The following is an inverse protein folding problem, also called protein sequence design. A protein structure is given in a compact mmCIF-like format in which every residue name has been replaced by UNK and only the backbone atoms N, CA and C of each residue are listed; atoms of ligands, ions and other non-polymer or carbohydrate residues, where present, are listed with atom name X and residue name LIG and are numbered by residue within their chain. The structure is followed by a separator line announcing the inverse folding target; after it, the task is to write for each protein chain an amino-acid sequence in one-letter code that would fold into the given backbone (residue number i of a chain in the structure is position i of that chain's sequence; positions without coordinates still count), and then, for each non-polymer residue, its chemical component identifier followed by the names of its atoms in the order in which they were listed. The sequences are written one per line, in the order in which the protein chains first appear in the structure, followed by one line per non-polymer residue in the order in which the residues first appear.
data_IF_100233727177
#
_entry.id   IF_100233727177
#
_cell.length_a   1.000
_cell.length_b   1.000
_cell.length_c   1.000
_cell.angle_alpha   90.00
_cell.angle_beta   90.00
_cell.angle_gamma   90.00
#
_symmetry.space_group_name_H-M   'P 1'
#
loop_
_entity.id
_entity.type
_entity.pdbx_description
1 polymer ?
#
# COMPACT_ATOMS: atom_id res chain seq x y z
N UNK A 1 52.91 -22.30 -26.88
CA UNK A 1 52.54 -21.47 -25.38
C UNK A 1 52.01 -20.09 -25.81
N UNK A 2 51.01 -19.26 -25.88
CA UNK A 2 51.16 -18.04 -25.30
C UNK A 2 49.36 -17.90 -25.49
N UNK A 3 48.69 -17.80 -24.41
CA UNK A 3 47.43 -17.40 -24.36
C UNK A 3 47.57 -16.02 -24.21
N UNK A 4 46.88 -14.70 -24.73
CA UNK A 4 46.37 -13.51 -24.76
C UNK A 4 44.85 -13.94 -24.83
N UNK A 5 44.24 -14.15 -23.50
CA UNK A 5 42.52 -13.77 -24.02
C UNK A 5 42.43 -12.18 -22.80
N UNK A 6 41.79 -11.37 -24.10
CA UNK A 6 41.53 -10.01 -23.63
C UNK A 6 39.68 -10.37 -23.37
N UNK A 7 39.53 -10.38 -22.04
CA UNK A 7 38.07 -10.17 -21.28
C UNK A 7 37.68 -9.03 -21.34
N UNK A 8 37.05 -8.71 -22.38
CA UNK A 8 36.33 -7.39 -22.54
C UNK A 8 34.91 -7.83 -21.70
N UNK A 9 35.24 -6.82 -20.01
CA UNK A 9 33.78 -6.54 -19.54
C UNK A 9 33.51 -5.94 -19.83
N UNK A 10 31.83 -5.64 -20.77
CA UNK A 10 31.06 -4.28 -20.93
C UNK A 10 30.77 -3.80 -19.86
N UNK A 11 31.06 -3.44 -18.88
CA UNK A 11 30.18 -2.45 -17.97
C UNK A 11 28.64 -1.94 -18.75
N UNK A 12 27.69 -2.79 -18.20
CA UNK A 12 26.25 -2.34 -18.73
C UNK A 12 25.87 -0.76 -17.58
N UNK A 13 25.63 0.40 -17.85
CA UNK A 13 25.42 1.26 -16.92
C UNK A 13 24.10 1.04 -16.16
N UNK A 14 23.44 1.20 -15.36
CA UNK A 14 22.35 0.64 -14.63
C UNK A 14 22.09 2.18 -14.46
N UNK A 15 21.40 2.84 -15.42
CA UNK A 15 20.56 4.06 -15.27
C UNK A 15 19.57 4.06 -14.14
N UNK A 16 19.70 4.14 -13.06
CA UNK A 16 18.39 4.10 -11.97
C UNK A 16 17.98 5.52 -11.69
N UNK A 17 16.98 5.55 -12.61
CA UNK A 17 15.61 6.93 -12.82
C UNK A 17 15.12 6.89 -11.52
N UNK A 18 16.08 7.23 -10.76
CA UNK A 18 14.78 8.37 -9.24
C UNK A 18 13.99 9.06 -9.85
N UNK A 19 12.56 8.33 -9.97
CA UNK A 19 11.82 9.81 -10.23
C UNK A 19 11.08 10.01 -9.12
N UNK A 20 11.29 11.10 -8.94
CA UNK A 20 10.60 12.12 -7.66
C UNK A 20 9.92 12.54 -8.46
N UNK A 21 8.28 11.86 -8.05
CA UNK A 21 6.84 12.46 -8.57
C UNK A 21 6.43 13.08 -6.88
N UNK A 22 6.63 14.68 -7.54
CA UNK A 22 5.58 15.56 -6.33
C UNK A 22 4.50 15.43 -6.47
N UNK A 23 3.94 14.55 -5.56
CA UNK A 23 1.95 14.27 -5.82
C UNK A 23 1.62 14.91 -4.62
N UNK A 24 1.18 16.00 -5.38
CA UNK A 24 0.01 17.10 -4.79
C UNK A 24 -1.14 16.67 -4.92
N UNK A 25 -1.95 15.79 -4.08
CA UNK A 25 -3.54 15.58 -4.20
C UNK A 25 -3.79 14.40 -4.99
N UNK A 26 -3.05 13.02 -4.74
CA UNK A 26 -3.36 11.82 -5.18
C UNK A 26 -4.87 11.70 -4.31
N UNK A 27 -5.57 11.12 -5.52
CA UNK A 27 -6.93 9.94 -4.90
C UNK A 27 -6.51 9.14 -5.32
N UNK A 28 -6.63 8.03 -4.45
CA UNK A 28 -6.44 6.55 -4.45
C UNK A 28 -7.02 5.67 -5.89
N UNK A 29 -7.56 6.01 -6.16
CA UNK A 29 -8.46 5.67 -7.55
C UNK A 29 -6.96 5.52 -8.72
N UNK A 30 -6.54 7.04 -8.81
CA UNK A 30 -5.38 6.86 -10.08
C UNK A 30 -3.77 6.44 -9.84
N UNK A 31 -3.81 5.77 -8.73
CA UNK A 31 -2.27 4.81 -8.26
C UNK A 31 -2.14 4.20 -9.69
N UNK A 32 -1.19 4.48 -10.47
CA UNK A 32 -0.89 3.60 -11.26
C UNK A 32 0.15 2.37 -11.08
N UNK A 33 -0.12 0.86 -10.37
CA UNK A 33 0.26 -0.11 -9.81
C UNK A 33 1.95 -0.22 -10.61
N UNK A 34 2.18 0.19 -11.74
CA UNK A 34 3.74 0.49 -12.74
C UNK A 34 4.50 1.18 -11.78
N UNK A 35 3.66 2.32 -10.63
CA UNK A 35 5.25 2.78 -10.74
C UNK A 35 4.95 2.63 -8.27
N UNK A 36 4.31 1.61 -8.16
CA UNK A 36 4.62 0.53 -6.71
C UNK A 36 5.36 -0.25 -6.54
N UNK A 37 5.92 -1.19 -8.30
CA UNK A 37 6.11 -2.17 -8.27
C UNK A 37 7.52 -1.91 -8.33
N UNK A 38 8.33 -1.21 -8.10
CA UNK A 38 9.75 -1.50 -8.80
C UNK A 38 10.33 -1.56 -7.24
N UNK A 39 10.08 -3.23 -7.48
CA UNK A 39 11.02 -4.31 -6.54
C UNK A 39 12.54 -4.32 -7.08
N UNK A 40 13.38 -4.72 -6.38
CA UNK A 40 14.92 -5.11 -6.58
C UNK A 40 14.94 -6.36 -7.40
N UNK A 41 15.28 -6.96 -8.36
CA UNK A 41 15.35 -8.33 -8.91
C UNK A 41 15.55 -9.41 -8.17
N UNK A 42 16.47 -9.08 -6.88
CA UNK A 42 16.97 -10.49 -6.15
C UNK A 42 15.54 -11.02 -5.16
N UNK A 43 14.07 -10.84 -5.16
CA UNK A 43 13.53 -11.43 -3.99
C UNK A 43 12.46 -12.20 -5.00
N UNK A 44 12.12 -13.53 -4.42
CA UNK A 44 11.36 -14.12 -5.49
C UNK A 44 9.96 -14.19 -4.49
N UNK A 45 8.98 -13.80 -4.45
CA UNK A 45 8.37 -13.60 -3.76
C UNK A 45 6.99 -14.66 -4.76
N UNK A 46 6.20 -15.29 -3.74
CA UNK A 46 5.06 -16.52 -4.01
C UNK A 46 4.26 -15.87 -4.98
N UNK A 47 3.65 -16.22 -6.30
CA UNK A 47 2.85 -16.06 -7.32
C UNK A 47 3.43 -14.30 -7.66
N UNK A 48 4.35 -14.13 -7.81
CA UNK A 48 4.81 -12.99 -7.88
C UNK A 48 4.39 -11.68 -6.99
N UNK A 49 3.58 -12.03 -5.96
CA UNK A 49 3.04 -11.12 -4.67
C UNK A 49 3.80 -10.15 -4.49
N UNK A 50 4.12 -8.69 -4.35
CA UNK A 50 4.61 -8.07 -3.88
C UNK A 50 4.06 -6.79 -2.84
N UNK A 51 5.09 -6.35 -1.44
CA UNK A 51 4.21 -5.34 -0.89
C UNK A 51 4.75 -4.40 -0.62
N UNK A 52 4.12 -2.93 -0.94
CA UNK A 52 4.87 -1.56 -1.15
C UNK A 52 3.81 -1.15 0.21
N UNK A 53 4.97 -0.04 0.63
CA UNK A 53 4.24 0.94 1.53
C UNK A 53 4.64 2.07 1.05
N UNK A 54 3.46 3.09 1.19
CA UNK A 54 3.08 4.45 0.95
C UNK A 54 3.36 5.03 2.78
N UNK A 55 4.35 6.39 2.67
CA UNK A 55 4.05 6.68 3.97
C UNK A 55 3.82 8.19 3.20
N UNK A 56 2.73 8.86 4.06
CA UNK A 56 2.38 10.14 3.36
C UNK A 56 2.50 11.26 5.22
N UNK A 57 3.97 11.96 5.22
CA UNK A 57 3.91 12.56 6.15
C UNK A 57 3.55 14.02 5.78
N UNK A 58 4.02 15.09 6.74
CA UNK A 58 3.06 16.16 6.83
C UNK A 58 4.02 16.94 5.81
N UNK A 59 5.67 17.05 5.40
CA UNK A 59 6.46 17.66 4.90
C UNK A 59 6.98 16.79 3.60
N UNK A 60 6.32 15.54 3.40
CA UNK A 60 6.55 14.63 2.28
C UNK A 60 6.17 13.03 2.22
N UNK A 61 6.36 12.61 1.33
CA UNK A 61 5.34 11.09 0.86
C UNK A 61 6.47 10.20 0.44
N UNK A 62 7.06 9.09 1.10
CA UNK A 62 8.01 8.12 0.48
C UNK A 62 7.50 6.77 0.45
N UNK A 63 8.08 6.09 -0.51
CA UNK A 63 7.27 5.13 -1.27
C UNK A 63 8.21 3.67 -0.83
N UNK A 64 8.54 2.53 -0.57
CA UNK A 64 9.30 1.35 -0.49
C UNK A 64 8.85 0.25 -0.32
N UNK A 65 9.64 -0.68 -1.15
CA UNK A 65 9.38 -2.13 -1.13
C UNK A 65 9.74 -2.66 0.08
N UNK A 66 8.77 -3.41 0.86
CA UNK A 66 9.00 -4.09 1.98
C UNK A 66 8.88 -5.82 2.28
N UNK A 67 9.56 -6.21 2.16
CA UNK A 67 10.32 -7.77 2.31
C UNK A 67 9.22 -8.18 3.45
N UNK A 68 9.23 -8.23 4.63
CA UNK A 68 8.03 -8.63 5.71
C UNK A 68 7.00 -7.39 6.25
N UNK A 69 5.93 -8.12 5.81
CA UNK A 69 4.46 -7.28 6.83
C UNK A 69 4.13 -8.19 7.47
N UNK A 70 3.39 -7.76 8.56
CA UNK A 70 2.91 -7.99 9.83
C UNK A 70 2.15 -7.33 10.49
N UNK A 71 0.56 -7.55 10.30
CA UNK A 71 -0.44 -6.68 11.23
C UNK A 71 -0.52 -7.23 12.64
N UNK A 72 -0.03 -6.78 13.80
CA UNK A 72 0.12 -7.26 14.77
C UNK A 72 -1.29 -7.17 15.69
N UNK A 73 -1.86 -6.25 15.66
CA UNK A 73 -2.96 -5.67 16.02
C UNK A 73 -4.26 -4.73 14.86
N UNK A 74 -5.77 -4.62 15.32
CA UNK A 74 -6.22 -3.65 14.20
C UNK A 74 -7.75 -4.53 13.55
N UNK A 75 -7.73 -6.25 14.12
CA UNK A 75 -9.05 -6.67 13.54
C UNK A 75 -10.24 -7.42 14.64
N UNK A 76 -9.86 -6.18 15.59
CA UNK A 76 -10.96 -7.13 16.87
C UNK A 76 -11.59 -6.09 17.61
N UNK A 77 -12.59 -6.16 18.38
CA UNK A 77 -12.96 -6.00 19.21
C UNK A 77 -12.36 -5.94 20.75
N UNK A 78 -11.74 -5.12 21.19
CA UNK A 78 -11.60 -5.01 22.96
C UNK A 78 -12.57 -5.33 23.66
N UNK A 79 -13.51 -4.61 23.65
CA UNK A 79 -15.02 -4.90 23.74
C UNK A 79 -16.35 -4.71 22.91
N UNK A 80 -17.44 -4.96 23.21
CA UNK A 80 -18.67 -4.53 22.27
C UNK A 80 -18.33 -3.22 21.98
N UNK A 81 -17.64 -2.14 22.63
CA UNK A 81 -17.69 -0.56 22.35
C UNK A 81 -16.38 0.21 22.24
N UNK A 82 -15.17 -0.93 22.32
CA UNK A 82 -13.88 -0.50 21.76
C UNK A 82 -12.93 -1.29 20.73
N UNK A 83 -12.65 -0.71 19.47
CA UNK A 83 -11.39 -1.17 18.61
C UNK A 83 -10.37 -1.35 19.02
N UNK A 84 -9.67 -2.70 18.95
CA UNK A 84 -8.65 -2.51 18.95
C UNK A 84 -7.43 -1.55 17.93
N UNK A 85 -6.27 -0.62 18.95
CA UNK A 85 -5.51 0.32 17.98
C UNK A 85 -4.73 -0.80 17.04
N UNK A 86 -4.96 -0.20 16.04
CA UNK A 86 -4.17 -0.95 14.95
C UNK A 86 -2.66 -0.84 14.84
N UNK A 87 -2.48 -1.91 15.05
CA UNK A 87 -0.61 -2.07 14.88
C UNK A 87 -0.14 -2.62 14.00
N UNK A 88 0.98 -2.31 13.32
CA UNK A 88 1.65 -3.44 12.54
C UNK A 88 3.13 -3.54 12.87
N UNK A 89 4.14 -4.33 12.22
CA UNK A 89 4.90 -4.21 12.07
C UNK A 89 5.84 -4.57 10.18
N UNK A 90 6.66 -4.04 9.97
CA UNK A 90 7.61 -4.28 9.04
C UNK A 90 8.61 -4.13 8.81
N UNK A 91 9.42 -4.99 7.90
CA UNK A 91 10.68 -5.40 7.74
C UNK A 91 11.17 -4.51 6.35
N UNK A 92 12.11 -4.09 6.02
CA UNK A 92 12.84 -3.41 5.46
C UNK A 92 14.57 -3.74 4.87
N UNK A 93 15.04 -4.32 3.88
CA UNK A 93 16.57 -3.83 4.27
C UNK A 93 16.75 -2.64 4.39
N UNK A 94 17.87 -2.14 4.81
CA UNK A 94 18.78 -1.12 5.83
C UNK A 94 18.48 -0.24 3.72
N UNK A 95 18.17 1.23 3.58
CA UNK A 95 18.12 1.53 2.43
C UNK A 95 17.86 3.37 3.03
N UNK A 96 18.16 4.06 1.75
CA UNK A 96 17.63 5.82 2.02
C UNK A 96 16.22 6.04 1.87
N UNK A 97 15.54 5.75 3.34
CA UNK A 97 14.37 6.38 4.01
C UNK A 97 14.12 7.45 4.67
N UNK A 98 14.92 8.90 4.31
CA UNK A 98 15.29 9.71 4.83
C UNK A 98 13.97 10.21 6.70
N UNK A 99 12.48 10.25 5.95
CA UNK A 99 11.58 10.63 6.96
C UNK A 99 10.97 9.42 7.36
N UNK A 100 11.11 8.18 6.87
CA UNK A 100 10.87 7.04 7.73
C UNK A 100 12.01 7.26 9.15
N UNK A 101 13.49 7.43 8.80
CA UNK A 101 14.30 7.59 9.96
C UNK A 101 14.01 8.96 10.87
N UNK A 102 14.29 10.17 10.28
CA UNK A 102 13.65 11.04 10.57
C UNK A 102 12.38 11.08 11.62
N UNK A 103 11.00 10.16 11.54
CA UNK A 103 10.11 9.85 11.94
C UNK A 103 10.67 8.84 13.33
N UNK A 104 11.40 7.78 13.18
CA UNK A 104 12.14 7.61 14.78
C UNK A 104 13.09 7.48 15.45
N UNK A 105 13.87 8.53 14.93
CA UNK A 105 14.59 9.69 15.55
C UNK A 105 13.73 10.63 16.39
N UNK A 106 12.96 11.60 16.01
CA UNK A 106 11.69 12.21 16.34
C UNK A 106 11.21 11.06 17.32
N UNK A 107 10.50 10.57 16.92
CA UNK A 107 9.56 9.47 18.22
C UNK A 107 10.45 9.05 19.59
N UNK A 108 11.98 8.59 18.97
CA UNK A 108 12.86 8.41 20.15
C UNK A 108 13.28 9.59 21.14
N UNK A 109 13.57 10.91 20.37
CA UNK A 109 13.96 12.17 21.37
C UNK A 109 12.06 12.54 22.00
N UNK A 110 11.69 12.10 21.09
CA UNK A 110 10.45 12.70 22.60
C UNK A 110 9.35 11.91 22.50
N UNK A 111 9.27 11.23 23.63
CA UNK A 111 8.74 10.21 24.45
C UNK A 111 7.30 10.85 24.59
N UNK A 112 6.72 12.03 25.09
CA UNK A 112 6.23 12.41 25.18
C UNK A 112 5.56 13.74 24.46
N UNK A 113 5.33 14.15 23.35
CA UNK A 113 5.34 15.35 22.47
C UNK A 113 4.44 14.99 21.26
N UNK A 114 4.49 16.37 20.98
CA UNK A 114 3.67 16.07 19.35
C UNK A 114 5.26 16.81 19.07
N UNK A 115 5.01 16.21 17.43
CA UNK A 115 6.55 16.24 16.58
C UNK A 115 5.88 16.38 15.26
N UNK A 116 6.44 16.77 14.08
CA UNK A 116 6.51 17.12 12.73
C UNK A 116 5.98 15.91 12.09
N UNK A 117 6.76 14.65 12.28
CA UNK A 117 7.00 13.28 12.00
C UNK A 117 5.73 12.53 12.33
N UNK A 118 4.88 12.59 13.44
CA UNK A 118 3.76 12.60 13.85
C UNK A 118 2.75 12.47 13.18
N UNK A 119 1.67 11.32 13.29
CA UNK A 119 0.19 11.33 12.88
C UNK A 119 0.54 11.47 11.51
N UNK A 120 1.27 10.67 10.61
CA UNK A 120 1.19 10.39 8.95
C UNK A 120 0.33 9.35 9.23
N UNK A 121 0.20 9.37 7.54
CA UNK A 121 -0.87 7.93 6.82
C UNK A 121 0.07 7.04 5.97
N UNK A 122 -0.06 5.35 6.25
CA UNK A 122 0.46 4.32 5.75
C UNK A 122 -0.49 3.74 4.76
N UNK A 123 -0.46 3.56 3.50
CA UNK A 123 -0.54 2.54 3.06
C UNK A 123 0.22 1.53 2.37
N UNK A 124 -0.41 0.17 3.12
CA UNK A 124 0.12 -0.42 2.17
C UNK A 124 -0.56 -1.24 1.20
N UNK A 125 0.52 -2.00 0.02
CA UNK A 125 -0.40 -2.42 -1.17
C UNK A 125 0.36 -3.72 -1.36
N UNK A 126 -0.33 -4.58 -1.06
CA UNK A 126 -0.32 -6.31 -1.89
C UNK A 126 -0.60 -6.51 -2.94
N UNK A 127 0.33 -6.26 -4.14
CA UNK A 127 0.35 -6.04 -5.61
C UNK A 127 0.99 -7.53 -6.62
N UNK A 128 0.18 -7.87 -7.21
CA UNK A 128 1.36 -8.80 -8.22
C UNK A 128 0.68 -8.19 -10.03
N UNK A 129 1.81 -8.50 -10.65
CA UNK A 129 1.23 -8.21 -11.73
C UNK A 129 0.57 -7.14 -12.52
N UNK A 130 0.80 -5.77 -11.46
CA UNK A 130 0.39 -4.34 -11.73
C UNK A 130 -1.00 -4.47 -11.30
N UNK A 131 -1.14 -5.78 -10.82
CA UNK A 131 -2.98 -5.62 -10.12
C UNK A 131 -2.63 -5.68 -8.46
N UNK A 132 -3.38 -4.62 -7.94
CA UNK A 132 -3.79 -4.55 -6.30
C UNK A 132 -4.50 -5.40 -6.11
N UNK A 133 -4.47 -6.40 -5.04
CA UNK A 133 -4.93 -7.10 -4.65
C UNK A 133 -6.10 -6.78 -3.20
N UNK A 134 -5.40 -5.86 -2.79
CA UNK A 134 -5.26 -5.24 -1.28
C UNK A 134 -4.92 -4.35 -0.95
N UNK A 135 -5.34 -3.50 -0.26
CA UNK A 135 -4.45 -2.44 0.38
C UNK A 135 -4.94 -2.10 1.78
N UNK A 136 -4.00 -1.59 2.26
CA UNK A 136 -4.30 -1.16 3.95
C UNK A 136 -3.96 0.01 4.21
N UNK A 137 -4.66 0.88 4.48
CA UNK A 137 -4.84 2.02 5.01
C UNK A 137 -5.03 2.68 6.65
N UNK A 138 -3.55 2.96 7.10
CA UNK A 138 -3.37 3.04 8.35
C UNK A 138 -3.47 4.90 8.01
N UNK A 139 -3.85 5.48 9.72
CA UNK A 139 -4.51 6.54 10.11
C UNK A 139 -3.79 7.25 11.21
N UNK A 140 -3.08 8.85 10.84
CA UNK A 140 -2.60 9.10 12.51
C UNK A 140 -1.53 8.24 13.19
N UNK A 141 -0.25 7.54 12.20
CA UNK A 141 0.63 6.66 12.82
C UNK A 141 1.37 7.10 13.38
N UNK A 142 2.16 6.50 14.72
CA UNK A 142 3.30 7.24 15.20
C UNK A 142 4.65 5.96 15.23
N UNK A 143 5.56 6.38 15.04
CA UNK A 143 6.63 5.19 15.08
C UNK A 143 6.95 4.69 16.60
N UNK A 144 6.49 3.38 16.79
CA UNK A 144 6.83 3.23 18.85
C UNK A 144 8.05 1.99 18.66
N UNK A 145 8.24 1.79 17.71
CA UNK A 145 9.49 0.76 17.77
C UNK A 145 10.27 1.00 16.77
N UNK A 146 11.56 0.74 16.56
CA UNK A 146 13.11 0.63 15.48
C UNK A 146 13.93 -0.25 15.92
N UNK A 147 14.43 -1.22 15.30
CA UNK A 147 15.39 -1.97 15.58
C UNK A 147 16.02 -2.36 14.17
N UNK A 148 17.37 -2.66 14.26
CA UNK A 148 18.00 -2.67 13.34
C UNK A 148 18.64 -4.38 13.82
N UNK A 149 18.27 -5.12 13.03
CA UNK A 149 19.14 -6.20 13.21
C UNK A 149 19.64 -7.50 11.62
N UNK A 150 20.56 -8.08 12.03
CA UNK A 150 21.21 -8.70 10.65
C UNK A 150 20.52 -9.93 10.83
N UNK A 151 19.58 -10.56 9.39
CA UNK A 151 19.64 -11.61 9.25
C UNK A 151 20.45 -12.76 8.66
N UNK A 152 20.51 -13.74 8.93
CA UNK A 152 21.27 -14.88 7.90
C UNK A 152 20.51 -16.25 7.79
N UNK A 153 20.60 -16.55 6.69
CA UNK A 153 20.08 -18.10 6.91
C UNK A 153 20.28 -18.91 7.14
N UNK A 154 19.34 -19.85 8.07
CA UNK A 154 19.86 -20.60 9.33
C UNK A 154 20.57 -22.01 8.64
N UNK A 155 20.80 -21.94 7.17
CA UNK A 155 21.58 -23.34 6.73
C UNK A 155 22.81 -22.93 6.34
N UNK A 156 23.47 -21.40 6.04
CA UNK A 156 24.66 -21.34 5.47
C UNK A 156 25.15 -19.75 5.56
N UNK A 157 24.73 -19.19 6.90
CA UNK A 157 24.86 -17.81 7.00
C UNK A 157 26.95 -17.59 6.91
N UNK A 158 27.29 -18.14 7.18
CA UNK A 158 29.35 -17.97 6.52
C UNK A 158 29.52 -18.54 5.40
N UNK A 159 28.62 -19.42 4.38
CA UNK A 159 29.24 -19.97 3.34
C UNK A 159 28.16 -19.81 2.22
N UNK A 160 28.41 -18.76 1.51
CA UNK A 160 28.26 -18.47 0.54
C UNK A 160 26.79 -17.47 0.47
N UNK A 161 25.68 -17.64 1.04
CA UNK A 161 24.63 -16.53 1.06
C UNK A 161 24.45 -15.69 1.79
N UNK A 162 25.44 -15.12 2.18
CA UNK A 162 25.59 -13.62 3.21
C UNK A 162 24.62 -13.44 4.11
N UNK A 163 24.60 -12.08 4.81
CA UNK A 163 23.81 -11.36 5.84
C UNK A 163 22.96 -10.50 5.11
N UNK A 164 21.73 -10.35 5.72
CA UNK A 164 20.99 -9.28 5.35
C UNK A 164 20.74 -8.38 6.74
N UNK A 165 21.34 -7.38 6.54
CA UNK A 165 20.85 -5.84 7.34
C UNK A 165 19.49 -5.49 7.50
N UNK A 166 18.46 -5.37 7.97
CA UNK A 166 17.23 -5.22 7.81
C UNK A 166 17.13 -4.30 9.02
N UNK A 167 15.84 -3.12 8.54
CA UNK A 167 15.32 -1.95 9.49
C UNK A 167 14.21 -3.17 9.86
N UNK A 168 13.72 -2.73 11.39
CA UNK A 168 12.24 -3.21 11.75
C UNK A 168 11.43 -2.22 12.59
N UNK A 169 10.66 -1.73 11.88
CA UNK A 169 9.87 -0.80 12.22
C UNK A 169 8.31 -1.14 12.90
N UNK A 170 7.79 -0.51 14.12
CA UNK A 170 6.53 -1.31 14.50
C UNK A 170 5.68 0.25 14.92
N UNK A 171 4.64 0.15 14.29
CA UNK A 171 3.75 1.56 14.43
C UNK A 171 2.37 1.31 15.05
N UNK A 172 2.18 2.30 15.52
CA UNK A 172 0.51 2.47 16.26
C UNK A 172 -0.12 3.24 15.45
N UNK A 173 -1.30 2.95 15.34
CA UNK A 173 -1.96 4.29 14.41
C UNK A 173 -3.72 3.90 15.36
N UNK A 174 -4.52 5.43 14.73
CA UNK A 174 -5.48 5.72 15.53
C UNK A 174 -6.84 5.07 14.88
N UNK A 175 -6.00 5.13 13.24
CA UNK A 175 -7.43 4.39 12.31
C UNK A 175 -6.76 3.58 11.70
N UNK A 176 -7.79 2.41 11.06
CA UNK A 176 -7.67 1.49 9.71
C UNK A 176 -8.42 1.60 8.81
N UNK A 177 -7.99 1.17 7.55
CA UNK A 177 -9.24 1.13 6.91
C UNK A 177 -9.04 -0.27 5.74
N UNK A 178 -9.24 -1.21 5.47
CA UNK A 178 -9.21 -2.16 4.38
C UNK A 178 -9.58 -1.99 3.53
N UNK A 179 -9.18 -2.23 1.90
CA UNK A 179 -9.81 -2.12 0.80
C UNK A 179 -9.67 -2.74 0.00
N UNK A 180 -10.82 -3.62 -0.88
CA UNK A 180 -10.76 -4.70 -1.68
C UNK A 180 -10.97 -4.24 -3.33
N UNK A 181 -10.37 -3.75 -4.27
CA UNK A 181 -10.25 -3.47 -5.11
C UNK A 181 -11.45 -4.24 -5.99
N UNK A 182 -11.56 -5.59 -6.06
CA UNK A 182 -12.05 -6.61 -6.55
C UNK A 182 -13.67 -6.64 -6.24
N UNK A 183 -13.65 -6.67 -4.95
CA UNK A 183 -15.09 -6.65 -4.52
C UNK A 183 -16.08 -5.16 -4.46
N UNK A 184 -14.78 -3.96 -4.30
CA UNK A 184 -15.68 -2.82 -5.12
C UNK A 184 -16.36 -2.60 -6.50
N UNK A 185 -15.49 -3.63 -7.26
CA UNK A 185 -15.77 -3.35 -8.80
C UNK A 185 -17.14 -4.11 -9.05
N UNK A 186 -17.41 -5.36 -7.83
CA UNK A 186 -18.83 -5.85 -8.13
C UNK A 186 -19.97 -5.30 -7.33
N UNK A 187 -19.63 -4.65 -6.36
CA UNK A 187 -20.32 -3.34 -5.99
C UNK A 187 -21.44 -2.22 -6.74
N UNK A 188 -20.58 -2.14 -7.78
CA UNK A 188 -21.01 -1.45 -9.01
C UNK A 188 -22.49 -1.99 -9.61
N UNK A 189 -23.18 -1.74 -9.00
CA UNK A 189 -24.65 -2.32 -9.62
C UNK A 189 -25.05 -1.48 -10.96
N UNK A 190 -24.65 -1.84 -12.14
CA UNK A 190 -25.39 -1.72 -13.43
C UNK A 190 -26.77 -1.42 -13.42
N UNK A 191 -27.56 -0.51 -12.67
CA UNK A 191 -29.04 -0.50 -12.71
C UNK A 191 -29.55 -0.02 -14.11
N UNK A 192 -29.81 -1.34 -14.63
CA UNK A 192 -30.45 -1.23 -15.49
C UNK A 192 -31.68 -0.10 -16.08
N UNK A 193 -31.43 0.93 -17.09
CA UNK A 193 -32.65 1.63 -17.32
C UNK A 193 -33.81 0.69 -17.52
N UNK A 194 -34.62 0.76 -16.74
CA UNK A 194 -36.28 0.02 -17.01
C UNK A 194 -36.76 1.11 -16.85
N UNK A 195 -37.94 1.45 -17.36
CA UNK A 195 -39.29 1.65 -16.87
C UNK A 195 -39.57 2.11 -15.90
N UNK A 196 -39.80 2.74 -14.74
CA UNK A 196 -40.04 2.76 -13.42
C UNK A 196 -41.40 2.60 -13.26
N UNK A 197 -42.39 2.07 -12.67
CA UNK A 197 -43.86 1.92 -12.40
C UNK A 197 -44.35 3.60 -11.93
N UNK A 198 -43.03 4.05 -11.94
CA UNK A 198 -43.84 5.78 -12.13
C UNK A 198 -43.67 6.63 -13.22
N UNK A 199 -42.67 5.90 -14.24
CA UNK A 199 -42.94 6.70 -15.81
C UNK A 199 -44.32 5.97 -16.22
N UNK A 200 -44.22 4.41 -15.96
CA UNK A 200 -45.69 4.02 -16.83
C UNK A 200 -47.34 4.75 -16.59
N UNK A 201 -47.37 5.15 -15.10
CA UNK A 201 -48.22 6.19 -14.81
C UNK A 201 -48.23 7.70 -15.86
N UNK A 202 -47.31 7.99 -16.50
CA UNK A 202 -47.39 9.27 -17.46
C UNK A 202 -47.54 8.53 -19.00
N UNK A 203 -47.60 7.30 -19.13
CA UNK A 203 -48.46 7.21 -20.33
C UNK A 203 -50.03 6.64 -20.48
N UNK A 204 -50.15 6.80 -19.17
CA UNK A 204 -51.76 7.07 -19.21
C UNK A 204 -52.84 7.93 -20.13
N UNK A 205 -52.50 8.07 -21.39
CA UNK A 205 -53.30 8.56 -22.11
C UNK A 205 -53.67 7.85 -23.27
N UNK A 206 -54.68 7.46 -22.80
CA UNK A 206 -55.44 6.31 -23.22
C UNK A 206 -56.09 7.31 -24.72
N UNK A 207 -56.18 7.01 -25.94
CA UNK A 207 -56.29 7.84 -26.78
C UNK A 207 -58.05 8.00 -27.01
N UNK A 208 -58.44 9.19 -27.50
CA UNK A 208 -59.45 10.25 -27.67
C UNK A 208 -60.67 9.59 -28.24
N UNK A 209 -60.67 7.57 -28.30
CA UNK A 209 -61.73 7.12 -28.97
C UNK A 209 -62.38 6.31 -27.89
N UNK A 210 -62.39 6.86 -26.43
CA UNK A 210 -63.17 6.05 -25.86
C UNK A 210 -64.23 6.75 -25.09
N UNK A 211 -65.13 7.63 -25.36
CA UNK A 211 -65.86 8.72 -25.12
C UNK A 211 -67.35 7.76 -25.46
N UNK A 212 -67.64 7.29 -24.43
CA UNK A 212 -69.05 6.30 -24.45
C UNK A 212 -70.67 7.40 -24.70
N UNK A 213 -70.82 7.28 -25.95
CA UNK A 213 -72.18 7.75 -26.05
C UNK A 213 -72.88 7.80 -25.94
N UNK A 214 -73.41 8.83 -24.95
CA UNK A 214 -74.75 8.86 -24.29
C UNK A 214 -75.99 9.09 -25.13
N UNK A 215 -76.89 8.12 -24.49
CA UNK A 215 -78.79 8.38 -25.68
C UNK A 215 -78.90 9.37 -25.01
#
# INVERSE_FOLDING_TARGET
MNHKNAITMTMLSVIAVFAIASFVGFKIVDTDAATMAVQPEKFVFVEKVSTTALFEFKDGTESMPIQQFTQTSGFGSKSSHSRQTPTFTLEKIVGSTPYLYAAADEAYANVSGEYPTKDFTVTVFEAAGGDVYRSFEYKNCLVTNYVVATRSDNEEGYTGKGFAVVDQFTFECRGYEPHNPMMDKMNIVETAKTISSSDLNKKNQWREQFIPKTP
#
